data_IF_287699317282
#
_entry.id   IF_287699317282
#
_cell.length_a   1.000
_cell.length_b   1.000
_cell.length_c   1.000
_cell.angle_alpha   90.00
_cell.angle_beta   90.00
_cell.angle_gamma   90.00
#
_symmetry.space_group_name_H-M   'P 1'
#
loop_
_entity.id
_entity.type
_entity.pdbx_description
1 polymer ?
#
# COMPACT_ATOMS: atom_id res chain seq x y z
N UNK A 1 2.30 6.39 4.12
CA UNK A 1 1.78 7.78 4.45
C UNK A 1 1.11 8.07 5.67
N UNK A 2 0.46 7.41 5.90
CA UNK A 2 -0.49 7.90 7.27
C UNK A 2 0.51 7.79 8.80
N UNK A 3 1.11 6.43 9.23
CA UNK A 3 1.72 6.25 10.00
C UNK A 3 2.77 7.32 9.68
N UNK A 4 3.39 7.53 8.81
CA UNK A 4 5.03 8.55 8.41
C UNK A 4 4.43 9.99 9.37
N UNK A 5 3.25 10.07 8.71
CA UNK A 5 2.49 11.71 9.18
C UNK A 5 2.66 11.43 10.71
N UNK A 6 1.65 10.57 11.68
CA UNK A 6 1.87 10.36 12.68
C UNK A 6 3.34 10.24 13.27
N UNK A 7 4.07 9.82 12.85
CA UNK A 7 5.75 9.55 13.29
C UNK A 7 6.58 11.00 13.11
N UNK A 8 5.93 11.87 12.10
CA UNK A 8 6.84 13.19 12.20
C UNK A 8 5.61 14.26 12.33
N UNK A 9 4.56 14.21 12.79
CA UNK A 9 4.00 14.84 13.89
C UNK A 9 4.10 14.68 15.17
N UNK A 10 4.69 13.72 15.91
CA UNK A 10 4.67 13.46 17.37
C UNK A 10 6.47 14.10 17.71
N UNK A 11 7.33 14.31 16.64
CA UNK A 11 8.53 15.06 17.03
C UNK A 11 8.31 16.79 16.65
N UNK A 12 7.00 16.79 16.35
CA UNK A 12 6.73 18.70 16.56
C UNK A 12 6.83 19.36 15.30
N UNK A 13 6.91 18.59 14.17
CA UNK A 13 7.03 19.65 12.95
C UNK A 13 5.04 19.48 12.29
N UNK A 14 5.06 20.50 11.65
CA UNK A 14 3.44 20.62 11.09
C UNK A 14 3.34 19.77 10.05
N UNK A 15 2.33 18.58 9.68
CA UNK A 15 2.45 18.16 8.55
C UNK A 15 1.13 17.89 8.24
N UNK A 16 0.99 17.93 6.31
CA UNK A 16 -0.09 17.74 5.42
C UNK A 16 -0.15 16.68 4.97
N UNK A 17 -1.48 15.66 4.64
CA UNK A 17 -1.43 14.69 4.10
C UNK A 17 -2.17 14.93 2.88
N UNK A 18 -1.50 14.80 1.87
CA UNK A 18 -2.45 14.69 0.41
C UNK A 18 -3.05 13.44 -0.35
N UNK A 19 -4.24 13.12 -0.40
CA UNK A 19 -4.83 12.29 -0.60
C UNK A 19 -5.78 12.78 -2.21
N UNK A 20 -5.29 12.21 -3.43
CA UNK A 20 -5.50 11.96 -4.70
C UNK A 20 -7.04 11.59 -4.80
N UNK A 21 -7.12 10.68 -4.01
CA UNK A 21 -8.44 9.79 -3.56
C UNK A 21 -9.30 10.52 -3.38
N UNK A 22 -11.11 10.14 -2.86
CA UNK A 22 -11.97 11.17 -2.51
C UNK A 22 -12.30 11.18 -1.40
N UNK A 23 -11.04 9.89 -0.45
CA UNK A 23 -11.20 10.41 0.90
C UNK A 23 -9.77 9.35 1.42
N UNK A 24 -9.58 8.89 2.29
CA UNK A 24 -8.49 8.09 2.82
C UNK A 24 -9.10 7.11 3.12
N UNK A 25 -7.73 5.69 2.69
CA UNK A 25 -7.73 4.36 2.78
C UNK A 25 -9.18 3.64 1.95
N UNK A 26 -9.40 3.99 0.85
CA UNK A 26 -10.50 3.60 0.06
C UNK A 26 -10.54 2.50 -0.34
N UNK A 27 -9.58 1.12 0.01
CA UNK A 27 -9.51 0.37 -0.23
C UNK A 27 -9.94 -0.64 1.18
N UNK A 28 -9.54 -0.18 2.13
CA UNK A 28 -10.00 -0.62 3.51
C UNK A 28 -11.46 0.11 3.99
N UNK A 29 -11.80 1.52 3.72
CA UNK A 29 -12.86 1.93 4.14
C UNK A 29 -13.83 2.42 3.20
N UNK A 30 -14.59 2.32 3.59
CA UNK A 30 -16.18 3.85 2.84
C UNK A 30 -15.98 4.88 3.65
N UNK A 31 -16.57 5.53 2.70
CA UNK A 31 -16.62 7.18 3.09
C UNK A 31 -16.91 7.65 4.40
N UNK A 32 -17.85 7.13 4.71
CA UNK A 32 -18.41 6.99 6.22
C UNK A 32 -17.33 7.00 7.11
N UNK A 33 -16.84 5.46 7.36
CA UNK A 33 -15.90 5.22 8.12
C UNK A 33 -14.37 6.57 8.25
N UNK A 34 -14.06 6.77 6.37
CA UNK A 34 -13.08 7.10 6.34
C UNK A 34 -13.22 8.69 6.81
N UNK A 35 -14.56 9.83 6.64
CA UNK A 35 -14.52 11.01 7.79
C UNK A 35 -14.66 10.62 9.40
N UNK A 36 -14.86 9.35 9.41
CA UNK A 36 -14.23 9.91 10.89
C UNK A 36 -12.99 9.56 11.34
N UNK A 37 -12.08 8.73 10.39
CA UNK A 37 -11.09 8.57 10.26
C UNK A 37 -10.10 10.06 10.27
N UNK A 38 -10.59 10.94 9.05
CA UNK A 38 -9.61 12.30 8.71
C UNK A 38 -10.27 13.52 9.96
N UNK A 39 -11.63 13.34 10.91
CA UNK A 39 -11.97 13.78 11.68
C UNK A 39 -10.93 13.68 13.17
N UNK A 40 -10.07 12.29 13.08
CA UNK A 40 -9.22 12.05 14.54
C UNK A 40 -8.19 12.74 13.99
N UNK A 41 -7.75 12.26 12.80
CA UNK A 41 -6.06 13.01 12.27
C UNK A 41 -6.25 14.17 12.61
N UNK A 42 -7.29 14.99 12.18
CA UNK A 42 -7.57 16.85 11.92
C UNK A 42 -7.77 17.38 13.69
N UNK A 43 -8.12 16.80 14.22
CA UNK A 43 -8.05 16.36 15.77
C UNK A 43 -6.71 16.37 16.26
N UNK A 44 -5.59 15.70 16.07
CA UNK A 44 -4.10 15.71 16.35
C UNK A 44 -3.08 16.63 15.76
N UNK A 45 -4.00 17.88 14.46
CA UNK A 45 -3.18 19.05 14.16
C UNK A 45 -2.31 18.84 12.82
N UNK A 46 -3.30 17.66 11.99
CA UNK A 46 -2.38 17.04 10.90
C UNK A 46 -3.64 17.70 9.66
N UNK A 47 -3.51 18.60 8.88
CA UNK A 47 -3.69 18.94 7.76
C UNK A 47 -4.06 17.58 6.67
N UNK A 48 -5.81 17.24 6.15
CA UNK A 48 -5.90 16.41 5.50
C UNK A 48 -6.55 17.22 4.06
N UNK A 49 -6.08 16.59 2.65
CA UNK A 49 -6.46 17.04 1.97
C UNK A 49 -6.75 15.84 1.06
N UNK A 50 -8.00 15.51 0.98
CA UNK A 50 -8.46 14.23 -0.21
C UNK A 50 -8.82 14.54 -1.59
N UNK A 51 -9.28 14.31 -2.38
CA UNK A 51 -9.28 14.71 -3.78
C UNK A 51 -8.27 15.55 -4.32
N UNK A 52 -7.30 15.67 -3.97
CA UNK A 52 -6.10 16.79 -4.10
C UNK A 52 -5.11 15.82 -4.98
N UNK A 53 -4.74 16.70 -6.29
CA UNK A 53 -3.68 16.08 -6.91
C UNK A 53 -2.48 16.88 -6.63
N UNK A 54 -1.24 16.11 -6.31
CA UNK A 54 -0.25 17.26 -6.81
C UNK A 54 0.52 16.67 -8.10
N UNK A 55 0.34 18.43 -8.31
CA UNK A 55 0.65 18.65 -10.27
C UNK A 55 2.32 19.08 -10.02
N UNK A 56 2.66 19.75 -9.23
CA UNK A 56 4.17 20.12 -9.14
C UNK A 56 4.98 19.83 -7.79
N UNK A 57 5.95 19.47 -7.48
CA UNK A 57 7.25 20.34 -6.56
C UNK A 57 7.78 21.51 -6.64
N UNK A 58 7.64 22.10 -5.78
CA UNK A 58 8.58 23.84 -5.76
C UNK A 58 9.80 24.24 -5.10
N UNK A 59 10.32 24.36 -6.05
CA UNK A 59 12.08 24.91 -5.03
C UNK A 59 12.85 24.81 -6.65
N UNK A 60 14.09 25.09 -6.05
CA UNK A 60 15.17 25.56 -6.71
C UNK A 60 16.08 24.03 -6.12
N UNK A 61 17.05 24.51 -5.30
CA UNK A 61 17.42 23.58 -4.73
C UNK A 61 17.30 22.66 -3.42
N UNK A 62 16.51 23.51 -3.09
CA UNK A 62 15.35 22.46 -2.05
C UNK A 62 13.75 22.72 -2.51
N UNK A 63 13.52 21.61 -1.99
CA UNK A 63 11.60 21.30 -2.00
C UNK A 63 11.24 22.92 -1.14
N UNK A 64 10.49 23.79 -0.99
CA UNK A 64 9.98 24.92 -0.69
C UNK A 64 8.67 24.87 -0.62
N UNK A 65 7.49 23.83 -1.41
CA UNK A 65 6.18 23.31 -1.24
C UNK A 65 5.58 22.26 -2.79
N UNK A 66 4.23 22.06 -2.53
CA UNK A 66 3.39 21.32 -3.03
C UNK A 66 2.60 22.04 -3.52
N UNK A 67 2.31 22.35 -5.17
CA UNK A 67 1.46 23.00 -6.00
C UNK A 67 0.54 21.74 -6.15
N UNK A 68 -0.95 22.01 -5.85
CA UNK A 68 -1.70 21.28 -5.77
C UNK A 68 -2.42 21.86 -7.53
N UNK A 69 -2.99 20.45 -8.28
CA UNK A 69 -4.10 21.12 -9.18
C UNK A 69 -4.88 21.66 -9.48
N UNK A 70 -5.16 22.58 -9.20
CA UNK A 70 -6.43 23.94 -9.50
C UNK A 70 -6.54 24.15 -8.18
N UNK A 71 -5.69 24.31 -7.41
CA UNK A 71 -5.71 24.74 -5.59
C UNK A 71 -4.89 25.56 -5.20
N UNK A 72 -4.14 25.15 -4.08
CA UNK A 72 -3.13 26.18 -3.28
C UNK A 72 -1.77 25.62 -3.55
N UNK A 73 -0.71 26.41 -3.34
CA UNK A 73 0.73 25.81 -3.10
C UNK A 73 0.75 25.85 -1.16
N UNK A 74 0.89 24.25 -1.07
CA UNK A 74 1.38 23.70 0.51
C UNK A 74 2.36 24.24 0.52
N UNK A 75 3.29 25.08 1.58
CA UNK A 75 4.49 25.08 1.87
C UNK A 75 4.73 24.13 2.89
N UNK A 76 5.98 23.37 1.94
CA UNK A 76 6.71 22.25 2.83
C UNK A 76 8.53 22.50 2.65
N UNK A 77 8.93 22.00 3.58
CA UNK A 77 10.44 21.51 3.77
C UNK A 77 11.16 20.62 3.62
N UNK A 78 10.00 19.52 3.19
CA UNK A 78 10.38 18.14 3.42
C UNK A 78 8.44 17.31 2.95
N UNK A 79 8.97 16.23 1.41
CA UNK A 79 7.86 15.58 1.12
C UNK A 79 8.25 14.51 1.23
N UNK A 80 7.48 13.77 1.28
CA UNK A 80 7.46 12.00 1.18
C UNK A 80 6.33 11.72 0.28
N UNK A 81 6.60 11.14 -0.63
CA UNK A 81 6.10 10.67 -1.54
C UNK A 81 5.32 9.07 -1.06
N UNK A 82 4.18 8.60 -0.61
CA UNK A 82 3.91 7.27 -0.26
C UNK A 82 2.81 6.70 -1.44
N UNK A 83 3.14 7.35 -2.47
CA UNK A 83 2.14 6.86 -3.17
C UNK A 83 1.62 5.20 -3.93
N UNK A 84 1.47 4.40 -3.15
CA UNK A 84 1.63 2.95 -3.51
C UNK A 84 3.34 2.03 -3.96
N UNK A 85 3.33 1.11 -4.50
CA UNK A 85 4.31 0.26 -4.73
C UNK A 85 3.68 -0.70 -5.68
N UNK A 86 5.02 -1.08 -6.59
CA UNK A 86 4.59 -1.92 -8.14
C UNK A 86 5.82 -3.01 -7.67
N UNK A 87 5.75 -3.90 -8.04
CA UNK A 87 6.13 -5.89 -8.01
C UNK A 87 7.63 -5.23 -9.26
N UNK A 88 8.70 -5.56 -8.37
CA UNK A 88 9.73 -5.48 -9.44
C UNK A 88 9.81 -6.72 -10.11
N UNK A 89 9.55 -6.50 -11.62
CA UNK A 89 9.18 -8.00 -12.43
C UNK A 89 10.45 -8.32 -13.45
N UNK A 90 11.57 -7.28 -13.21
CA UNK A 90 12.26 -7.54 -14.26
C UNK A 90 13.31 -9.13 -14.44
N UNK A 91 13.39 -9.18 -13.05
CA UNK A 91 14.35 -10.25 -13.01
C UNK A 91 13.37 -11.91 -13.91
N UNK A 92 11.35 -11.79 -13.55
CA UNK A 92 11.04 -12.83 -13.61
C UNK A 92 10.70 -12.64 -14.95
N UNK A 93 10.56 -11.42 -15.67
CA UNK A 93 10.22 -11.36 -17.15
C UNK A 93 11.44 -11.86 -18.14
N UNK A 94 12.57 -11.57 -17.61
CA UNK A 94 14.16 -12.08 -18.13
C UNK A 94 14.11 -13.73 -17.82
N UNK A 95 13.70 -14.41 -16.98
CA UNK A 95 13.41 -15.62 -16.56
C UNK A 95 12.50 -16.07 -17.28
N UNK A 96 11.79 -15.90 -18.57
CA UNK A 96 10.39 -16.06 -19.42
C UNK A 96 8.95 -16.51 -18.52
N UNK A 97 9.02 -15.97 -17.36
CA UNK A 97 8.01 -16.15 -16.28
C UNK A 97 6.60 -15.35 -16.75
N UNK A 98 5.72 -16.26 -16.75
CA UNK A 98 4.22 -15.23 -16.92
C UNK A 98 4.03 -14.06 -15.82
N UNK A 99 4.18 -13.17 -16.24
CA UNK A 99 3.70 -11.70 -14.79
C UNK A 99 2.86 -10.93 -15.50
N UNK A 100 1.79 -10.33 -14.74
CA UNK A 100 1.20 -9.28 -14.76
C UNK A 100 1.38 -8.31 -14.11
N UNK A 101 0.42 -7.73 -13.25
CA UNK A 101 1.12 -7.05 -11.96
C UNK A 101 2.12 -7.34 -11.30
N UNK A 102 2.10 -8.73 -10.77
CA UNK A 102 3.11 -9.56 -10.27
C UNK A 102 3.64 -11.03 -10.85
N UNK A 103 4.72 -11.91 -10.63
CA UNK A 103 4.55 -13.01 -10.79
C UNK A 103 3.20 -13.99 -10.65
N UNK A 104 2.50 -14.49 -11.95
CA UNK A 104 1.73 -15.01 -11.70
C UNK A 104 1.81 -17.05 -11.48
N UNK A 105 0.91 -16.77 -10.09
CA UNK A 105 0.94 -17.73 -9.27
C UNK A 105 -0.22 -19.05 -9.60
N UNK A 106 -0.40 -20.27 -9.16
CA UNK A 106 -1.17 -21.01 -9.01
C UNK A 106 -1.30 -21.18 -7.18
N UNK A 107 -2.52 -22.24 -6.80
CA UNK A 107 -2.32 -22.34 -5.29
C UNK A 107 -1.17 -23.11 -4.38
N UNK A 108 -0.54 -23.40 -5.05
CA UNK A 108 0.80 -24.23 -4.63
C UNK A 108 1.76 -22.90 -4.76
N UNK A 109 1.62 -21.75 -4.99
CA UNK A 109 2.79 -20.84 -5.59
C UNK A 109 3.77 -20.85 -6.23
N UNK A 110 3.40 -21.84 -7.00
CA UNK A 110 4.16 -21.94 -8.06
C UNK A 110 4.12 -21.28 -9.30
N UNK A 111 5.40 -21.01 -9.99
CA UNK A 111 5.45 -20.27 -11.32
C UNK A 111 4.83 -20.80 -12.46
N UNK A 112 4.92 -19.95 -13.70
CA UNK A 112 4.80 -20.80 -14.75
C UNK A 112 5.87 -21.53 -15.49
N UNK A 113 7.29 -21.53 -14.15
CA UNK A 113 7.93 -22.69 -14.46
C UNK A 113 7.76 -23.38 -13.23
N UNK A 114 7.74 -24.70 -13.40
CA UNK A 114 7.53 -26.31 -12.61
C UNK A 114 8.59 -26.04 -11.36
N UNK A 115 9.60 -25.34 -11.62
CA UNK A 115 10.62 -25.36 -10.95
C UNK A 115 10.60 -23.76 -10.13
N UNK A 116 10.08 -22.85 -10.26
CA UNK A 116 10.33 -21.77 -9.95
C UNK A 116 8.94 -21.56 -9.01
N UNK A 117 9.08 -20.83 -8.07
CA UNK A 117 8.14 -20.39 -6.56
C UNK A 117 7.95 -18.81 -6.74
N UNK A 118 7.10 -18.16 -6.22
CA UNK A 118 6.91 -16.53 -5.31
C UNK A 118 6.00 -16.70 -4.60
N UNK A 119 6.20 -15.91 -4.39
CA UNK A 119 5.42 -15.53 -2.75
C UNK A 119 5.09 -13.95 -2.12
N UNK A 120 4.84 -13.53 -1.60
CA UNK A 120 4.33 -12.18 -1.18
C UNK A 120 4.32 -10.89 -2.20
N UNK A 121 4.74 -9.66 -1.68
CA UNK A 121 4.44 -8.86 -2.59
C UNK A 121 4.91 -8.78 -4.24
N UNK A 122 5.77 -9.65 -4.33
CA UNK A 122 5.69 -9.86 -5.71
C UNK A 122 5.20 -11.21 -6.44
N UNK A 123 4.10 -11.45 -5.61
CA UNK A 123 3.28 -12.55 -7.11
C UNK A 123 1.86 -12.23 -7.00
N UNK A 124 0.91 -12.66 -8.48
CA UNK A 124 0.03 -12.15 -8.35
C UNK A 124 -0.93 -13.75 -8.25
N UNK A 125 -1.23 -13.45 -6.93
CA UNK A 125 -2.30 -14.88 -7.60
C UNK A 125 -3.95 -14.83 -6.97
N UNK A 126 -4.65 -15.65 -8.28
CA UNK A 126 -5.94 -15.58 -8.78
C UNK A 126 -6.23 -14.15 -9.08
N UNK A 127 -5.32 -13.15 -9.59
CA UNK A 127 -5.43 -12.01 -9.95
C UNK A 127 -5.76 -11.10 -8.61
N UNK A 128 -4.92 -11.26 -7.80
CA UNK A 128 -4.69 -10.91 -6.49
C UNK A 128 -3.33 -10.56 -6.20
N UNK A 129 -3.16 -9.33 -5.87
CA UNK A 129 -1.72 -9.00 -5.07
C UNK A 129 -2.29 -8.30 -3.64
N UNK A 130 -1.57 -9.23 -2.80
CA UNK A 130 -2.08 -8.69 -1.18
C UNK A 130 -1.58 -7.48 -0.87
N UNK A 131 0.16 -7.32 -0.85
CA UNK A 131 0.56 -6.16 0.14
C UNK A 131 0.68 -6.08 1.35
N UNK A 132 0.37 -7.38 2.52
CA UNK A 132 0.04 -7.28 3.89
C UNK A 132 1.08 -8.59 4.02
N UNK A 133 1.53 -8.85 5.33
CA UNK A 133 2.14 -9.55 6.06
C UNK A 133 1.98 -10.88 6.11
N UNK A 134 0.21 -11.05 7.02
CA UNK A 134 0.22 -12.26 7.17
C UNK A 134 -0.31 -13.40 5.85
N UNK A 135 -0.65 -12.64 4.73
CA UNK A 135 -0.87 -13.44 3.54
C UNK A 135 0.75 -13.29 3.30
N UNK A 136 1.67 -12.70 2.95
CA UNK A 136 2.85 -12.94 2.35
C UNK A 136 3.58 -14.04 2.94
N UNK A 137 3.00 -14.22 4.44
CA UNK A 137 4.04 -14.90 5.49
C UNK A 137 3.15 -16.71 4.90
N UNK A 138 2.15 -17.17 4.94
CA UNK A 138 1.41 -17.72 4.51
C UNK A 138 1.97 -18.38 3.15
N UNK A 139 1.78 -17.25 1.83
CA UNK A 139 2.31 -18.03 0.97
C UNK A 139 3.66 -18.70 0.50
N UNK A 140 4.88 -17.72 1.80
CA UNK A 140 6.13 -18.49 1.27
C UNK A 140 6.38 -19.73 2.17
N UNK A 141 5.49 -19.86 3.47
CA UNK A 141 4.67 -21.42 3.91
C UNK A 141 4.69 -22.67 2.94
N UNK A 142 3.43 -21.91 2.06
CA UNK A 142 3.34 -22.73 0.93
C UNK A 142 4.07 -23.29 -0.19
N UNK A 143 4.81 -22.05 -0.44
CA UNK A 143 6.01 -22.34 -1.94
C UNK A 143 6.96 -23.02 -1.28
N UNK A 144 7.06 -22.47 0.24
CA UNK A 144 8.37 -23.53 0.68
C UNK A 144 8.13 -25.37 0.87
N UNK A 145 7.15 -25.41 1.38
CA UNK A 145 6.44 -27.23 1.47
C UNK A 145 6.24 -27.70 -0.06
N UNK A 146 6.01 -26.79 -0.85
CA UNK A 146 5.85 -26.85 -2.61
C UNK A 146 7.38 -27.42 -3.08
N UNK A 147 8.29 -26.81 -2.85
CA UNK A 147 9.61 -26.48 -3.41
C UNK A 147 9.93 -27.81 -2.86
N UNK A 148 9.67 -28.24 -1.89
CA UNK A 148 10.51 -29.23 -0.85
C UNK A 148 9.49 -30.56 -1.45
N UNK A 149 8.65 -30.54 -2.59
CA UNK A 149 8.41 -31.31 -2.79
C UNK A 149 7.16 -32.08 -2.12
N UNK A 150 6.25 -31.14 -0.95
CA UNK A 150 5.25 -31.32 -0.23
C UNK A 150 4.13 -30.52 -0.55
N UNK A 151 2.85 -31.22 -0.14
CA UNK A 151 1.49 -30.62 -0.89
C UNK A 151 1.22 -29.30 0.42
N UNK A 152 0.93 -28.29 -0.38
CA UNK A 152 0.46 -26.92 0.23
C UNK A 152 -0.51 -26.52 -0.43
N UNK A 153 -1.84 -25.59 -0.01
CA UNK A 153 -2.58 -24.80 -0.67
C UNK A 153 -2.51 -23.71 -0.12
N UNK A 154 -2.33 -22.02 -0.78
CA UNK A 154 -3.09 -21.43 -0.29
C UNK A 154 -4.00 -21.10 -1.02
N UNK A 155 -5.58 -20.88 -0.30
CA UNK A 155 -6.71 -20.83 -0.98
C UNK A 155 -7.53 -19.40 -0.90
N UNK A 156 -6.50 -18.33 -0.37
CA UNK A 156 -6.67 -17.18 -0.76
C UNK A 156 -6.75 -16.25 0.73
N UNK A 157 -6.55 -15.51 1.22
CA UNK A 157 -7.41 -14.64 2.65
C UNK A 157 -8.32 -13.36 1.87
N UNK A 158 -9.60 -13.21 2.73
CA UNK A 158 -10.55 -12.66 2.77
C UNK A 158 -10.19 -11.33 2.74
N UNK A 159 -10.09 -10.46 2.30
CA UNK A 159 -9.77 -8.99 2.26
C UNK A 159 -10.08 -8.71 3.56
N UNK A 160 -9.46 -8.63 4.61
CA UNK A 160 -9.60 -8.25 5.76
C UNK A 160 -8.21 -7.10 5.96
N UNK A 161 -8.09 -6.11 6.77
CA UNK A 161 -7.18 -5.03 7.29
C UNK A 161 -7.03 -4.74 8.73
N UNK A 162 -6.39 -5.06 9.31
CA UNK A 162 -6.09 -4.91 11.02
C UNK A 162 -4.76 -3.54 10.87
N UNK A 163 -5.24 -2.23 11.24
CA UNK A 163 -3.96 -0.93 10.62
C UNK A 163 -4.36 -0.57 11.95
N UNK A 164 -2.55 0.06 12.83
CA UNK A 164 -2.23 0.49 13.54
C UNK A 164 -2.22 1.95 12.96
N UNK A 165 -3.46 3.03 12.21
CA UNK A 165 -3.18 4.53 12.31
C UNK A 165 -2.90 5.33 13.06
N UNK A 166 -1.86 5.75 13.30
CA UNK A 166 -1.55 7.47 14.14
C UNK A 166 -2.34 7.07 15.83
N UNK A 167 -2.29 5.68 16.41
CA UNK A 167 -2.68 5.18 17.08
C UNK A 167 -3.85 5.05 17.21
N UNK A 168 -4.30 5.01 16.24
CA UNK A 168 -5.69 4.67 16.09
C UNK A 168 -5.93 3.13 15.86
N UNK A 169 -6.68 2.45 16.37
CA UNK A 169 -7.16 0.67 15.81
C UNK A 169 -8.13 1.10 14.93
N UNK A 170 -7.88 0.39 14.12
CA UNK A 170 -8.60 0.56 12.43
C UNK A 170 -8.62 -0.73 12.28
N UNK A 171 -9.83 -1.46 12.19
CA UNK A 171 -10.11 -2.84 10.97
C UNK A 171 -11.19 -2.86 10.73
N UNK A 172 -10.82 -3.48 9.33
CA UNK A 172 -11.79 -3.75 8.38
C UNK A 172 -11.81 -5.17 7.72
N UNK A 173 -13.09 -5.55 6.91
CA UNK A 173 -12.90 -6.78 6.28
C UNK A 173 -14.14 -6.91 5.61
N UNK A 174 -14.15 -7.31 4.29
CA UNK A 174 -14.91 -7.29 3.03
C UNK A 174 -14.46 -7.03 1.96
N UNK A 175 -15.33 -6.26 0.90
CA UNK A 175 -14.99 -5.01 -0.26
C UNK A 175 -16.29 -3.95 0.16
N UNK A 176 -15.39 -3.05 -0.04
CA UNK A 176 -15.74 -1.39 0.06
C UNK A 176 -15.96 -0.70 -1.02
#
# INVERSE_FOLDING_TARGET
GLETAGAISKRGARVSVVESLPWLLPRQLDQAASAILQQKIEAMGIKVYTAAKTQALVGSDHVTGVQLEGGPLLPADLVIISAGVSANLDLARKAGLSVNRGILVDDSMRSSDPHIFAAGDVCEHQGRMYGLWLPAKAQGGVAGLAAAGMPGVFAGDPPSARLKVLGIDLFSIGQF
#
